data_IF_964049852101
#
_entry.id   IF_964049852101
#
_cell.length_a   1.000
_cell.length_b   1.000
_cell.length_c   1.000
_cell.angle_alpha   90.00
_cell.angle_beta   90.00
_cell.angle_gamma   90.00
#
_symmetry.space_group_name_H-M   'P 1'
#
loop_
_entity.id
_entity.type
_entity.pdbx_description
1 polymer ?
#
# COMPACT_ATOMS: atom_id res chain seq x y z
N UNK A 1 -20.40 -1.03 -6.42
CA UNK A 1 -19.56 0.31 -6.75
C UNK A 1 -20.98 1.31 -8.16
N UNK A 2 -20.52 2.51 -7.84
CA UNK A 2 -21.24 3.80 -8.92
C UNK A 2 -20.07 4.88 -9.07
N UNK A 3 -20.35 6.19 -9.47
CA UNK A 3 -20.08 7.38 -9.96
C UNK A 3 -19.43 7.63 -8.76
N UNK A 4 -18.01 8.01 -8.62
CA UNK A 4 -16.91 8.63 -7.79
C UNK A 4 -16.38 7.48 -7.03
N UNK A 5 -17.02 6.27 -7.43
CA UNK A 5 -16.06 5.36 -7.00
C UNK A 5 -14.82 5.23 -7.79
N UNK A 6 -13.15 4.08 -7.22
CA UNK A 6 -12.39 3.91 -8.17
C UNK A 6 -12.05 2.40 -7.90
N UNK A 7 -12.19 1.56 -9.05
CA UNK A 7 -11.54 0.62 -8.69
C UNK A 7 -9.92 0.32 -9.52
N UNK A 8 -9.35 -0.22 -8.77
CA UNK A 8 -7.98 -0.74 -9.17
C UNK A 8 -7.97 -1.72 -9.49
N UNK A 9 -7.33 -2.26 -10.41
CA UNK A 9 -7.33 -3.69 -11.37
C UNK A 9 -5.55 -4.06 -10.59
N UNK A 10 -5.06 -4.80 -10.44
CA UNK A 10 -3.45 -5.25 -10.76
C UNK A 10 -3.61 -6.39 -11.31
N UNK A 11 -3.02 -6.33 -12.76
CA UNK A 11 -2.81 -7.82 -13.22
C UNK A 11 -1.23 -7.98 -14.64
N UNK A 12 -0.49 -8.98 -14.14
CA UNK A 12 0.71 -9.03 -14.49
C UNK A 12 0.54 -10.57 -15.17
N UNK A 13 1.23 -10.42 -16.29
CA UNK A 13 1.83 -11.73 -16.51
C UNK A 13 0.82 -12.81 -17.67
N UNK A 14 -0.96 -12.45 -16.68
CA UNK A 14 -1.89 -13.34 -17.32
C UNK A 14 -2.87 -12.64 -16.56
N UNK A 15 -4.00 -12.35 -17.40
CA UNK A 15 -5.25 -11.60 -17.21
C UNK A 15 -6.32 -12.54 -16.83
N UNK A 16 -7.01 -12.69 -15.65
CA UNK A 16 -7.99 -13.54 -15.29
C UNK A 16 -9.29 -12.88 -15.64
N UNK A 17 -9.99 -14.07 -16.10
CA UNK A 17 -11.62 -13.76 -16.89
C UNK A 17 -12.40 -12.66 -15.65
N UNK A 18 -12.13 -13.66 -14.42
CA UNK A 18 -12.75 -12.47 -13.32
C UNK A 18 -12.31 -11.05 -13.04
N UNK A 19 -11.00 -10.82 -13.52
CA UNK A 19 -10.55 -8.97 -13.25
C UNK A 19 -11.49 -8.45 -14.29
N UNK A 20 -11.30 -8.98 -15.61
CA UNK A 20 -12.05 -8.37 -16.42
C UNK A 20 -13.76 -8.03 -16.54
N UNK A 21 -14.02 -8.90 -16.09
CA UNK A 21 -15.37 -9.27 -15.61
C UNK A 21 -15.64 -7.88 -14.47
N UNK A 22 -15.07 -8.12 -13.14
CA UNK A 22 -15.15 -6.67 -12.80
C UNK A 22 -14.77 -5.68 -13.09
N UNK A 23 -13.74 -5.25 -13.40
CA UNK A 23 -13.45 -3.76 -14.65
C UNK A 23 -14.36 -3.52 -15.29
N UNK A 24 -14.99 -4.43 -15.97
CA UNK A 24 -16.36 -4.19 -16.99
C UNK A 24 -17.81 -3.79 -16.24
N UNK A 25 -17.87 -4.84 -15.14
CA UNK A 25 -18.65 -3.98 -14.42
C UNK A 25 -18.85 -2.75 -13.57
N UNK A 26 -17.62 -2.51 -13.07
CA UNK A 26 -17.78 -1.52 -12.73
C UNK A 26 -17.63 0.34 -13.36
N UNK A 27 -16.84 -0.19 -14.38
CA UNK A 27 -17.16 0.92 -15.72
C UNK A 27 -18.93 1.01 -16.04
N UNK A 28 -19.31 -0.03 -15.91
CA UNK A 28 -20.73 -0.14 -16.25
C UNK A 28 -21.94 0.55 -15.19
N UNK A 29 -21.31 0.49 -13.89
CA UNK A 29 -21.72 1.49 -12.39
C UNK A 29 -21.33 2.81 -12.88
N UNK A 30 -20.84 3.20 -13.50
CA UNK A 30 -20.12 4.40 -13.59
C UNK A 30 -18.94 5.04 -12.38
N UNK A 31 -18.55 3.65 -12.26
CA UNK A 31 -17.13 3.66 -11.17
C UNK A 31 -15.58 4.05 -12.44
N UNK A 32 -15.13 4.55 -11.70
CA UNK A 32 -13.46 5.17 -12.34
C UNK A 32 -12.93 3.63 -12.26
N UNK A 33 -11.77 2.96 -13.48
CA UNK A 33 -11.33 1.97 -13.61
C UNK A 33 -10.16 2.13 -13.99
N UNK A 34 -8.86 1.85 -12.89
CA UNK A 34 -7.47 2.00 -13.09
C UNK A 34 -6.38 1.08 -13.16
N UNK A 35 -6.06 0.50 -14.50
CA UNK A 35 -4.99 -0.92 -14.63
C UNK A 35 -3.72 -0.64 -14.13
N UNK A 36 -3.57 -1.54 -13.09
CA UNK A 36 -1.66 -1.53 -13.13
C UNK A 36 -1.52 -2.58 -13.53
N UNK A 37 -0.45 -2.64 -14.47
CA UNK A 37 -0.36 -3.96 -15.30
C UNK A 37 1.13 -3.83 -15.82
N UNK A 38 1.51 -4.81 -16.58
CA UNK A 38 2.96 -4.93 -17.45
C UNK A 38 2.33 -5.21 -18.66
N UNK A 39 0.85 -4.70 -19.02
CA UNK A 39 0.91 -4.50 -20.72
C UNK A 39 -0.55 -4.56 -20.71
N UNK A 40 -1.29 -3.80 -21.59
CA UNK A 40 -2.45 -3.18 -21.72
C UNK A 40 -3.27 -4.30 -22.38
N UNK A 41 -3.86 -5.32 -21.93
CA UNK A 41 -4.91 -6.26 -22.81
C UNK A 41 -5.81 -5.64 -23.25
N UNK A 42 -6.18 -6.30 -24.78
CA UNK A 42 -7.28 -5.53 -25.43
C UNK A 42 -8.60 -5.64 -24.66
N UNK A 43 -9.03 -6.64 -23.69
CA UNK A 43 -9.86 -7.21 -23.40
C UNK A 43 -10.55 -5.75 -22.30
N UNK A 44 -9.92 -4.82 -21.85
CA UNK A 44 -9.90 -3.92 -21.21
C UNK A 44 -9.64 -2.57 -21.84
N UNK A 45 -9.20 -2.18 -22.81
CA UNK A 45 -9.26 -1.26 -23.75
C UNK A 45 -10.15 -0.23 -23.41
N UNK A 46 -10.96 -0.78 -23.92
CA UNK A 46 -11.85 -0.01 -23.36
C UNK A 46 -13.27 0.38 -22.45
N UNK A 47 -12.05 -0.58 -21.43
CA UNK A 47 -12.73 -0.07 -19.99
C UNK A 47 -12.04 0.37 -18.92
N UNK A 48 -11.03 0.27 -19.00
CA UNK A 48 -9.98 1.22 -18.29
C UNK A 48 -9.96 2.93 -18.57
N UNK A 49 -9.77 3.95 -17.73
CA UNK A 49 -9.89 5.13 -17.60
C UNK A 49 -8.42 5.23 -17.35
N UNK A 50 -7.76 4.81 -16.54
CA UNK A 50 -6.12 4.94 -16.98
C UNK A 50 -5.05 3.81 -16.23
N UNK A 51 -4.23 3.76 -17.25
CA UNK A 51 -3.22 2.44 -17.28
C UNK A 51 -1.98 3.34 -16.69
N UNK A 52 -1.32 2.20 -15.65
CA UNK A 52 0.22 2.16 -14.95
C UNK A 52 0.73 1.54 -15.55
N UNK A 53 1.76 1.42 -16.62
CA UNK A 53 2.26 0.15 -16.58
C UNK A 53 3.69 -0.24 -16.09
N UNK A 54 3.99 -1.28 -15.64
CA UNK A 54 4.73 -1.28 -14.47
C UNK A 54 5.77 -2.33 -15.10
N UNK A 55 6.73 -2.84 -15.74
CA UNK A 55 7.31 -4.36 -16.43
C UNK A 55 7.56 -5.21 -15.11
N UNK A 56 7.13 -6.09 -15.29
CA UNK A 56 7.10 -7.58 -14.40
C UNK A 56 7.93 -8.59 -14.69
N UNK A 57 9.38 -7.78 -15.47
CA UNK A 57 10.39 -8.80 -16.39
C UNK A 57 11.04 -9.04 -14.45
N UNK A 58 11.87 -10.24 -14.59
CA UNK A 58 12.67 -11.03 -13.90
C UNK A 58 13.63 -11.52 -14.46
N UNK A 59 14.75 -12.03 -13.76
CA UNK A 59 15.96 -13.11 -14.04
C UNK A 59 15.39 -14.09 -13.94
N UNK A 60 14.37 -14.54 -13.21
CA UNK A 60 13.94 -15.84 -12.71
C UNK A 60 12.98 -16.68 -13.65
N UNK A 61 12.18 -17.53 -13.82
CA UNK A 61 10.87 -17.85 -14.49
C UNK A 61 9.48 -17.49 -13.97
N UNK A 62 9.78 -16.22 -12.90
CA UNK A 62 8.21 -15.50 -12.15
C UNK A 62 8.67 -14.33 -12.82
N UNK A 63 7.50 -13.77 -13.10
CA UNK A 63 7.64 -12.51 -12.89
C UNK A 63 7.85 -11.58 -11.34
N UNK A 64 8.23 -10.96 -11.60
CA UNK A 64 8.85 -9.52 -10.85
C UNK A 64 7.47 -8.34 -10.17
N UNK A 65 7.12 -8.66 -8.62
CA UNK A 65 5.78 -8.14 -8.48
C UNK A 65 6.62 -6.42 -7.86
N UNK A 66 7.74 -6.64 -7.62
CA UNK A 66 8.53 -5.28 -7.25
C UNK A 66 7.82 -4.17 -7.94
N UNK A 67 7.83 -3.97 -8.74
CA UNK A 67 7.25 -2.31 -9.28
C UNK A 67 5.90 -2.01 -8.91
N UNK A 68 5.17 -3.26 -8.90
CA UNK A 68 3.52 -3.40 -8.62
C UNK A 68 3.30 -3.04 -7.43
N UNK A 69 4.08 -3.53 -6.42
CA UNK A 69 4.39 -3.26 -4.95
C UNK A 69 4.68 -1.86 -4.94
N UNK A 70 5.43 -1.46 -5.68
CA UNK A 70 6.41 -0.28 -5.16
C UNK A 70 5.05 1.05 -5.86
N UNK A 71 4.34 0.94 -7.02
CA UNK A 71 3.38 1.59 -7.62
C UNK A 71 2.03 1.85 -7.16
N UNK A 72 1.78 0.55 -6.10
CA UNK A 72 0.73 0.25 -5.18
C UNK A 72 0.98 1.40 -4.18
N UNK A 73 2.23 1.25 -3.47
CA UNK A 73 2.58 1.97 -1.93
C UNK A 73 2.53 3.68 -2.50
N UNK A 74 3.05 3.66 -4.06
CA UNK A 74 3.43 5.22 -4.29
C UNK A 74 1.84 5.85 -4.20
N UNK A 75 1.18 5.23 -4.80
CA UNK A 75 -0.66 5.83 -4.69
C UNK A 75 -0.93 5.71 -3.27
N UNK A 76 -0.98 4.74 -2.40
CA UNK A 76 -1.86 4.90 -1.25
C UNK A 76 -0.80 6.05 -0.52
N UNK A 77 0.41 6.48 -0.64
CA UNK A 77 0.97 7.61 0.00
C UNK A 77 0.80 8.92 -0.54
N UNK A 78 0.40 9.06 -1.84
CA UNK A 78 0.00 10.29 -2.60
C UNK A 78 -1.33 10.54 -2.06
N UNK A 79 -2.16 9.76 -1.69
CA UNK A 79 -3.68 9.82 -1.75
C UNK A 79 -3.86 9.96 0.00
N UNK A 80 -2.62 9.50 0.90
CA UNK A 80 -2.95 9.89 2.21
C UNK A 80 -2.52 11.36 2.20
N UNK A 81 -1.37 11.45 1.60
CA UNK A 81 -0.79 12.96 1.57
C UNK A 81 -1.79 14.02 0.68
N UNK A 82 -2.94 13.93 -0.18
CA UNK A 82 -3.92 14.42 -0.26
C UNK A 82 -5.04 14.79 0.69
N UNK A 83 -4.95 14.18 1.24
CA UNK A 83 -6.29 14.33 2.45
C UNK A 83 -5.75 14.22 3.76
N UNK A 84 -4.38 14.25 4.39
CA UNK A 84 -4.24 13.75 5.52
C UNK A 84 -5.36 13.39 6.88
N UNK A 85 -6.62 14.60 6.63
CA UNK A 85 -7.47 13.88 8.11
C UNK A 85 -8.37 12.54 7.69
N UNK A 86 -9.02 12.53 6.07
CA UNK A 86 -9.34 11.09 5.95
C UNK A 86 -8.14 10.06 6.14
N UNK A 87 -7.02 10.41 5.76
CA UNK A 87 -6.05 9.21 5.71
C UNK A 87 -6.09 8.68 7.76
N UNK A 88 -5.99 9.75 8.30
CA UNK A 88 -5.90 9.71 10.11
C UNK A 88 -7.11 8.82 10.49
N UNK A 89 -8.56 9.77 9.72
CA UNK A 89 -9.45 8.87 10.28
C UNK A 89 -9.83 7.55 10.09
N UNK A 90 -9.19 6.79 8.85
CA UNK A 90 -9.14 5.91 7.90
C UNK A 90 -8.45 4.55 8.69
N UNK A 91 -7.08 5.05 9.32
CA UNK A 91 -6.19 4.32 9.94
C UNK A 91 -6.62 4.55 11.21
N UNK A 92 -7.38 5.15 11.91
CA UNK A 92 -8.05 5.07 13.68
C UNK A 92 -9.00 3.93 13.12
N UNK A 93 -10.18 4.09 12.31
CA UNK A 93 -10.79 3.12 12.29
C UNK A 93 -10.22 1.50 11.71
N UNK A 94 -9.47 1.69 10.75
CA UNK A 94 -8.75 0.21 11.07
C UNK A 94 -7.95 -0.79 11.96
N UNK A 95 -7.36 0.48 13.12
CA UNK A 95 -6.55 -0.28 14.07
C UNK A 95 -7.88 -0.79 15.53
N UNK A 96 -8.83 0.15 15.26
CA UNK A 96 -10.30 -0.12 16.50
C UNK A 96 -10.98 -1.65 15.58
N UNK A 97 -10.64 -1.91 14.30
CA UNK A 97 -11.06 -2.90 13.91
C UNK A 97 -10.40 -4.14 13.88
N UNK A 98 -9.16 -3.85 13.92
CA UNK A 98 -7.86 -5.15 14.44
C UNK A 98 -8.05 -5.42 16.00
N UNK A 99 -8.14 -4.07 16.80
CA UNK A 99 -8.30 -4.30 18.27
C UNK A 99 -9.65 -5.39 18.68
N UNK A 100 -10.73 -5.27 17.37
CA UNK A 100 -11.89 -5.83 18.01
C UNK A 100 -12.19 -7.19 17.56
N UNK A 101 -11.04 -7.83 16.52
CA UNK A 101 -11.34 -9.01 15.96
C UNK A 101 -9.45 -9.90 16.46
N UNK A 102 -9.38 -8.98 17.55
CA UNK A 102 -8.14 -9.40 18.06
C UNK A 102 -7.08 -9.90 17.12
N UNK A 103 -6.54 -9.54 15.79
CA UNK A 103 -6.20 -9.60 14.83
C UNK A 103 -4.44 -9.32 15.07
N UNK A 104 -4.01 -8.42 16.16
CA UNK A 104 -2.60 -7.95 16.67
C UNK A 104 -2.44 -8.36 17.84
N UNK A 105 -1.09 -8.99 18.01
CA UNK A 105 -0.46 -9.13 19.05
C UNK A 105 -0.15 -7.81 19.91
N UNK A 106 -0.73 -7.65 20.56
CA UNK A 106 0.03 -6.38 21.69
C UNK A 106 0.88 -6.52 22.23
N UNK A 107 1.84 -7.57 22.25
CA UNK A 107 3.21 -7.31 22.83
C UNK A 107 4.17 -8.18 21.48
N UNK A 108 4.85 -7.09 20.40
CA UNK A 108 5.71 -7.66 19.79
C UNK A 108 6.91 -6.79 19.91
N UNK A 109 8.19 -7.52 19.58
CA UNK A 109 9.59 -7.00 19.84
C UNK A 109 9.89 -5.96 19.35
N UNK A 110 9.15 -5.02 18.56
CA UNK A 110 9.23 -3.97 17.87
C UNK A 110 8.79 -3.14 19.03
N UNK A 111 8.25 -3.06 19.37
CA UNK A 111 7.20 -1.96 20.51
C UNK A 111 8.60 -2.18 22.12
N UNK A 112 8.93 -3.33 22.05
CA UNK A 112 10.30 -2.99 23.11
C UNK A 112 11.38 -2.58 22.43
N UNK A 113 11.43 -2.71 21.11
CA UNK A 113 12.58 -2.13 20.98
C UNK A 113 12.55 -0.86 20.62
N UNK A 114 11.72 -0.38 19.94
CA UNK A 114 11.82 1.16 19.62
C UNK A 114 11.34 1.97 21.37
N UNK A 115 11.03 1.29 22.36
CA UNK A 115 11.16 1.83 23.49
C UNK A 115 12.35 2.11 24.29
N UNK A 116 13.39 1.26 23.92
CA UNK A 116 14.51 0.67 24.29
C UNK A 116 15.26 2.16 23.57
N UNK A 117 15.33 1.78 22.30
CA UNK A 117 16.27 3.03 21.50
C UNK A 117 15.42 4.20 22.11
N UNK A 118 14.56 4.59 22.00
CA UNK A 118 14.09 6.02 22.99
C UNK A 118 14.70 6.65 24.01
N UNK A 119 14.70 5.16 25.21
CA UNK A 119 15.46 5.60 26.10
C UNK A 119 16.40 5.68 26.35
N UNK A 120 17.60 5.06 25.56
CA UNK A 120 19.29 5.16 25.63
C UNK A 120 19.49 6.21 24.66
N UNK A 121 18.81 7.46 23.86
CA UNK A 121 18.22 8.70 23.54
C UNK A 121 18.34 9.52 24.33
N UNK A 122 18.01 9.44 25.75
CA UNK A 122 17.45 10.26 26.66
C UNK A 122 18.60 10.27 27.96
N UNK A 123 20.03 9.78 27.62
CA UNK A 123 20.90 9.97 28.71
C UNK A 123 22.38 10.36 27.86
N UNK A 124 22.44 11.26 27.42
CA UNK A 124 23.65 12.13 27.00
C UNK A 124 24.02 12.69 28.33
N UNK A 125 24.51 12.73 28.97
CA UNK A 125 24.96 13.50 29.64
C UNK A 125 25.34 13.14 31.47
N UNK A 126 26.21 12.31 31.59
CA UNK A 126 27.63 12.10 32.89
C UNK A 126 28.18 10.94 32.96
N UNK A 127 29.25 11.55 31.32
CA UNK A 127 30.76 11.06 31.47
C UNK A 127 31.47 11.95 31.73
N UNK A 128 31.72 12.12 33.34
CA UNK A 128 32.73 13.57 33.95
C UNK A 128 33.83 12.18 33.62
N UNK A 129 34.88 12.76 33.03
CA UNK A 129 36.07 12.67 33.07
C UNK A 129 36.92 12.70 33.92
N UNK A 130 37.62 12.00 34.50
CA UNK A 130 38.75 12.34 35.58
C UNK A 130 39.52 13.19 35.21
N UNK A 131 40.06 14.27 35.68
CA UNK A 131 41.01 15.45 35.66
C UNK A 131 42.70 14.85 35.81
N UNK A 132 43.46 14.73 35.00
CA UNK A 132 44.91 14.41 34.55
C UNK A 132 45.16 15.32 35.33
N UNK A 133 45.66 15.24 37.13
CA UNK A 133 47.02 15.51 37.40
C UNK A 133 47.80 14.37 37.70
#
# INVERSE_FOLDING_TARGET
MGPGDLLVVCSYWRLYNHAVIAAQQAHRAGAQVVLIADHLAPALADTVDEVLLVSSESSSFFPSMTGAIAVAQALVATAAELDPQRTMTALARAEQGWETFGLMHHSGPRDQARRQLSSAHQHPGDQQFPDPR
#
